data_IF_333343794761
#
_entry.id   IF_333343794761
#
_cell.length_a   1.000
_cell.length_b   1.000
_cell.length_c   1.000
_cell.angle_alpha   90.00
_cell.angle_beta   90.00
_cell.angle_gamma   90.00
#
_symmetry.space_group_name_H-M   'P 1'
#
loop_
_entity.id
_entity.type
_entity.pdbx_description
1 polymer ?
#
# COMPACT_ATOMS: atom_id res chain seq x y z
N UNK A 1 7.18 -9.78 -10.48
CA UNK A 1 5.44 -9.48 -10.79
C UNK A 1 5.65 -9.41 -12.04
N UNK A 2 4.02 -10.83 -12.40
CA UNK A 2 4.39 -11.06 -13.96
C UNK A 2 3.16 -10.64 -14.24
N UNK A 3 3.01 -10.06 -15.44
CA UNK A 3 1.60 -8.88 -16.20
C UNK A 3 1.37 -10.63 -16.65
N UNK A 4 -0.21 -10.83 -16.05
CA UNK A 4 -1.16 -11.54 -17.01
C UNK A 4 -2.25 -11.32 -17.77
N UNK A 5 -1.63 -11.78 -19.32
CA UNK A 5 -2.69 -11.35 -20.37
C UNK A 5 -3.88 -11.76 -20.48
N UNK A 6 -4.73 -12.91 -19.88
CA UNK A 6 -5.89 -12.81 -19.77
C UNK A 6 -7.09 -12.26 -18.73
N UNK A 7 -6.04 -11.86 -17.35
CA UNK A 7 -6.37 -10.42 -16.58
C UNK A 7 -6.49 -8.69 -17.46
N UNK A 8 -5.41 -8.73 -17.84
CA UNK A 8 -5.13 -7.29 -18.54
C UNK A 8 -6.14 -7.33 -19.70
N UNK A 9 -6.66 -8.20 -20.54
CA UNK A 9 -7.87 -8.54 -21.31
C UNK A 9 -8.78 -8.48 -21.04
N UNK A 10 -9.21 -8.95 -19.89
CA UNK A 10 -10.59 -8.89 -19.12
C UNK A 10 -10.94 -7.21 -18.68
N UNK A 11 -9.99 -6.77 -18.54
CA UNK A 11 -9.89 -5.41 -18.12
C UNK A 11 -9.86 -4.40 -19.40
N UNK A 12 -9.63 -4.99 -19.70
CA UNK A 12 -9.61 -3.84 -21.37
C UNK A 12 -11.30 -4.00 -21.27
N UNK A 13 -11.65 -5.08 -21.68
CA UNK A 13 -13.00 -6.09 -22.33
C UNK A 13 -14.06 -4.80 -20.84
N UNK A 14 -13.45 -5.09 -19.86
CA UNK A 14 -14.67 -4.70 -18.36
C UNK A 14 -14.91 -2.95 -18.38
N UNK A 15 -13.50 -2.24 -19.24
CA UNK A 15 -13.48 -0.49 -19.27
C UNK A 15 -13.94 -0.47 -20.90
N UNK A 16 -13.80 -0.71 -21.50
CA UNK A 16 -14.60 -0.80 -22.89
C UNK A 16 -16.08 -0.52 -22.68
N UNK A 17 -16.69 -1.85 -21.90
CA UNK A 17 -17.98 -1.56 -21.83
C UNK A 17 -18.29 -1.41 -20.48
N UNK A 18 -17.75 -0.42 -19.98
CA UNK A 18 -18.22 0.61 -19.18
C UNK A 18 -18.64 2.14 -19.63
N UNK A 19 -17.64 2.18 -21.13
CA UNK A 19 -18.08 3.30 -21.93
C UNK A 19 -19.29 3.09 -22.85
N UNK A 20 -19.73 2.38 -22.80
CA UNK A 20 -20.39 1.79 -23.51
C UNK A 20 -20.27 1.47 -25.45
N UNK A 21 -18.45 1.39 -25.45
CA UNK A 21 -18.18 1.08 -26.31
C UNK A 21 -18.20 -0.38 -27.48
N UNK A 22 -18.29 -0.27 -28.50
CA UNK A 22 -17.88 -1.88 -29.23
C UNK A 22 -16.71 -2.03 -29.56
N UNK A 23 -15.75 -3.33 -29.94
CA UNK A 23 -15.06 -3.09 -30.03
C UNK A 23 -14.42 -2.86 -31.62
N UNK A 24 -15.44 -2.66 -32.62
CA UNK A 24 -14.85 -1.83 -33.81
C UNK A 24 -14.61 -0.30 -33.50
N UNK A 25 -15.26 0.51 -32.44
CA UNK A 25 -15.62 1.86 -31.86
C UNK A 25 -13.66 2.32 -31.57
N UNK A 26 -13.99 1.30 -30.52
CA UNK A 26 -12.50 1.26 -29.81
C UNK A 26 -10.99 1.08 -30.82
N UNK A 27 -11.41 0.18 -31.75
CA UNK A 27 -10.50 0.14 -32.96
C UNK A 27 -10.53 1.62 -33.42
N UNK A 28 -11.34 2.02 -34.16
CA UNK A 28 -11.33 3.05 -34.69
C UNK A 28 -10.68 4.24 -34.05
N UNK A 29 -10.73 4.74 -32.34
CA UNK A 29 -10.32 5.77 -31.62
C UNK A 29 -8.88 5.75 -31.47
N UNK A 30 -8.45 4.28 -31.91
CA UNK A 30 -7.11 3.84 -31.61
C UNK A 30 -6.59 3.61 -33.01
N UNK A 31 -7.08 4.00 -34.23
CA UNK A 31 -6.98 3.50 -35.40
C UNK A 31 -5.63 2.24 -35.66
N UNK A 32 -6.22 1.08 -35.05
CA UNK A 32 -6.09 -0.51 -35.04
C UNK A 32 -7.47 -1.24 -35.69
N UNK A 33 -6.82 -2.49 -36.09
CA UNK A 33 -8.24 -3.39 -36.16
C UNK A 33 -8.98 -4.01 -35.29
N UNK A 34 -10.41 -3.95 -35.14
CA UNK A 34 -11.09 -4.69 -34.15
C UNK A 34 -10.24 -6.01 -33.87
N UNK A 35 -9.72 -6.68 -34.70
CA UNK A 35 -9.71 -7.95 -34.55
C UNK A 35 -8.37 -8.10 -33.70
N UNK A 36 -7.44 -6.77 -33.17
CA UNK A 36 -6.78 -6.71 -32.47
C UNK A 36 -7.21 -6.49 -31.25
N UNK A 37 -7.90 -5.65 -30.90
CA UNK A 37 -8.51 -5.46 -29.93
C UNK A 37 -9.44 -6.78 -28.99
N UNK A 38 -10.00 -7.67 -30.20
CA UNK A 38 -10.91 -9.00 -30.07
C UNK A 38 -9.65 -9.41 -28.99
N UNK A 39 -8.17 -9.59 -30.09
CA UNK A 39 -6.71 -10.79 -29.41
C UNK A 39 -6.61 -9.87 -28.18
N UNK A 40 -6.57 -8.59 -27.53
CA UNK A 40 -6.08 -8.29 -26.23
C UNK A 40 -7.36 -8.79 -25.37
N UNK A 41 -8.48 -8.29 -25.69
CA UNK A 41 -9.60 -8.97 -24.95
C UNK A 41 -9.43 -10.14 -24.32
N UNK A 42 -9.30 -11.15 -25.31
CA UNK A 42 -8.78 -12.96 -24.97
C UNK A 42 -7.64 -13.52 -24.47
N UNK A 43 -6.85 -12.27 -23.85
CA UNK A 43 -5.10 -12.47 -23.57
C UNK A 43 -4.38 -13.20 -24.46
N UNK A 44 -4.93 -13.47 -25.92
CA UNK A 44 -4.03 -13.81 -26.75
C UNK A 44 -2.92 -12.84 -27.21
N UNK A 45 -2.93 -11.67 -26.79
CA UNK A 45 -1.95 -10.41 -27.13
C UNK A 45 -2.27 -9.41 -25.71
N UNK A 46 -0.93 -9.29 -25.27
CA UNK A 46 -0.63 -7.86 -25.35
C UNK A 46 -0.70 -6.09 -25.98
N UNK A 47 -1.72 -5.36 -25.38
CA UNK A 47 -1.43 -4.18 -26.56
C UNK A 47 0.32 -3.81 -26.24
N UNK A 48 0.84 -3.02 -27.52
CA UNK A 48 1.80 -2.52 -27.94
C UNK A 48 2.19 -1.12 -26.52
N UNK A 49 3.80 -1.04 -26.33
CA UNK A 49 4.01 0.04 -25.59
C UNK A 49 3.44 1.20 -25.97
N UNK A 50 3.91 1.52 -27.29
CA UNK A 50 2.56 2.73 -27.74
C UNK A 50 1.54 2.86 -27.93
N UNK A 51 0.80 1.77 -28.00
CA UNK A 51 -0.62 1.61 -27.83
C UNK A 51 -1.36 1.94 -26.17
N UNK A 52 -0.74 1.79 -24.90
CA UNK A 52 -0.92 1.65 -23.82
C UNK A 52 -1.57 3.26 -23.19
N UNK A 53 -0.80 4.54 -23.61
CA UNK A 53 -1.10 5.50 -22.94
C UNK A 53 -2.54 6.12 -23.89
N UNK A 54 -2.63 6.13 -25.10
CA UNK A 54 -3.86 6.08 -26.16
C UNK A 54 -4.76 5.12 -25.47
N UNK A 55 -4.62 3.76 -25.10
CA UNK A 55 -6.10 3.10 -24.75
C UNK A 55 -6.30 4.29 -23.59
N UNK A 56 -5.23 4.03 -21.90
CA UNK A 56 -5.32 4.34 -20.80
C UNK A 56 -6.35 5.57 -21.21
N UNK A 57 -6.05 6.36 -21.93
CA UNK A 57 -6.51 7.88 -22.30
C UNK A 57 -8.12 8.14 -22.73
N UNK A 58 -8.52 6.34 -23.74
CA UNK A 58 -9.92 6.73 -24.47
C UNK A 58 -10.50 5.70 -23.09
N UNK A 59 -9.92 5.14 -22.25
CA UNK A 59 -10.83 3.98 -21.19
C UNK A 59 -10.98 4.95 -20.13
N UNK A 60 -10.49 6.43 -20.02
CA UNK A 60 -10.49 7.01 -18.56
C UNK A 60 -9.91 6.45 -17.58
N UNK A 61 -8.00 5.63 -17.67
CA UNK A 61 -7.97 5.07 -16.79
C UNK A 61 -6.02 4.97 -16.80
N UNK A 62 -5.71 4.67 -15.79
CA UNK A 62 -4.31 4.53 -15.97
C UNK A 62 -3.70 3.22 -16.60
N UNK A 63 -2.16 3.43 -17.00
CA UNK A 63 -1.68 2.46 -17.71
C UNK A 63 -1.70 0.91 -16.50
N UNK A 64 -1.10 1.33 -15.59
CA UNK A 64 -0.89 0.81 -14.73
C UNK A 64 -2.27 -0.04 -14.27
N UNK A 65 -3.46 0.28 -13.98
CA UNK A 65 -5.02 -0.02 -13.48
C UNK A 65 -5.21 -1.13 -14.92
N UNK A 66 -4.70 -0.91 -15.88
CA UNK A 66 -4.66 -2.05 -17.62
C UNK A 66 -3.51 -2.81 -17.53
N UNK A 67 -3.01 -2.75 -16.83
CA UNK A 67 -1.02 -4.20 -17.17
C UNK A 67 -1.83 -4.67 -15.36
N UNK A 68 -2.11 -4.37 -14.30
CA UNK A 68 -2.96 -5.19 -13.45
C UNK A 68 -4.25 -6.00 -13.51
N UNK A 69 -4.58 -5.78 -14.64
CA UNK A 69 -5.42 -5.85 -15.05
C UNK A 69 -7.32 -6.07 -14.03
N UNK A 70 -6.99 -4.74 -13.63
CA UNK A 70 -8.03 -4.04 -12.54
C UNK A 70 -8.16 -4.48 -11.29
N UNK A 71 -7.00 -5.02 -10.79
CA UNK A 71 -6.46 -5.33 -9.53
C UNK A 71 -6.24 -3.75 -8.84
N UNK A 72 -6.29 -3.36 -8.03
CA UNK A 72 -6.30 -2.29 -7.08
C UNK A 72 -4.12 -1.81 -7.22
N UNK A 73 -4.10 -1.59 -7.51
CA UNK A 73 -2.45 -1.24 -7.95
C UNK A 73 -2.20 -0.31 -6.49
N UNK A 74 -2.11 -0.48 -5.63
CA UNK A 74 -1.51 0.07 -4.24
C UNK A 74 -0.66 1.17 -4.55
N UNK A 75 -1.02 2.47 -4.85
CA UNK A 75 -0.05 3.32 -4.78
C UNK A 75 0.74 3.86 -3.86
N UNK A 76 1.64 3.32 -3.25
CA UNK A 76 1.95 3.10 -1.90
C UNK A 76 2.51 4.53 -1.71
N UNK A 77 2.37 5.60 -1.00
CA UNK A 77 2.85 7.22 -0.74
C UNK A 77 4.89 6.64 -0.40
N UNK A 78 4.92 5.72 -0.48
CA UNK A 78 6.15 5.34 -0.12
C UNK A 78 6.80 3.94 0.79
N UNK A 79 8.22 3.80 1.15
CA UNK A 79 8.41 2.52 1.90
C UNK A 79 8.82 3.00 3.36
N UNK A 80 8.64 2.69 4.43
CA UNK A 80 8.98 3.15 5.52
C UNK A 80 9.53 1.72 6.25
N UNK A 81 10.57 1.89 7.09
CA UNK A 81 11.49 1.47 7.74
C UNK A 81 10.65 0.96 9.15
N UNK A 82 10.75 -0.51 9.66
CA UNK A 82 10.64 -1.10 10.66
C UNK A 82 11.36 -0.72 11.77
N UNK A 83 12.67 -0.59 11.30
CA UNK A 83 13.80 -0.37 12.55
C UNK A 83 13.28 1.30 12.48
N UNK A 84 13.73 1.81 11.45
CA UNK A 84 13.38 3.61 11.56
C UNK A 84 12.08 3.92 12.93
N UNK A 85 10.90 3.42 12.45
CA UNK A 85 9.84 3.40 13.51
C UNK A 85 10.64 3.04 14.64
N UNK A 86 10.97 1.69 15.60
CA UNK A 86 11.21 1.58 16.34
C UNK A 86 12.05 2.59 17.16
N UNK A 87 13.65 3.12 16.20
CA UNK A 87 14.52 4.33 16.61
C UNK A 87 13.72 5.36 16.70
N UNK A 88 12.30 5.79 15.95
CA UNK A 88 11.46 6.72 16.36
C UNK A 88 11.55 7.03 17.81
N UNK A 89 10.40 5.90 18.04
CA UNK A 89 9.98 5.20 19.42
C UNK A 89 10.96 5.68 20.60
N UNK A 90 12.14 4.91 20.29
CA UNK A 90 12.96 4.76 21.34
C UNK A 90 13.54 6.39 21.98
N UNK A 91 13.35 7.17 20.39
CA UNK A 91 14.23 8.74 20.70
C UNK A 91 12.78 9.20 21.27
N UNK A 92 11.40 9.20 21.44
CA UNK A 92 10.81 9.64 22.73
C UNK A 92 11.11 9.39 23.89
N UNK A 93 11.49 8.24 24.69
CA UNK A 93 11.60 7.89 25.58
C UNK A 93 12.65 8.75 25.94
N UNK A 94 14.15 8.55 24.91
CA UNK A 94 15.52 9.09 25.38
C UNK A 94 15.27 10.68 25.73
N UNK A 95 14.03 11.67 25.50
CA UNK A 95 13.48 13.07 25.14
C UNK A 95 13.06 12.89 26.55
N UNK A 96 12.07 12.27 27.30
CA UNK A 96 11.49 11.48 28.48
C UNK A 96 12.76 11.79 29.80
N UNK A 97 13.71 10.86 29.06
CA UNK A 97 15.10 10.67 29.99
C UNK A 97 15.98 12.05 30.26
N UNK A 98 16.45 12.66 29.01
CA UNK A 98 17.06 13.92 29.24
C UNK A 98 16.53 14.99 29.58
N UNK A 99 15.51 15.29 29.08
CA UNK A 99 14.94 16.61 29.60
C UNK A 99 13.93 16.72 30.74
N UNK A 100 13.53 14.89 30.97
CA UNK A 100 12.53 14.88 32.57
C UNK A 100 10.89 14.88 31.88
N UNK A 101 10.38 13.58 32.26
CA UNK A 101 8.75 13.06 31.82
C UNK A 101 7.94 14.28 32.27
N UNK A 102 8.39 15.85 33.06
CA UNK A 102 7.24 16.96 33.22
C UNK A 102 7.31 18.05 32.28
N UNK A 103 8.56 17.86 31.63
CA UNK A 103 9.04 18.74 30.57
C UNK A 103 8.15 19.36 29.61
N UNK A 104 7.13 20.21 29.22
CA UNK A 104 6.37 20.46 28.39
C UNK A 104 7.11 19.71 26.73
N UNK A 105 7.89 19.88 26.39
CA UNK A 105 8.29 19.49 24.95
C UNK A 105 7.86 17.87 25.18
N UNK A 106 8.62 17.12 25.74
CA UNK A 106 8.24 15.42 26.47
C UNK A 106 6.35 15.51 26.44
N UNK A 107 6.34 16.20 27.09
CA UNK A 107 4.22 15.99 27.18
C UNK A 107 3.48 16.25 25.99
N UNK A 108 3.62 17.40 25.11
CA UNK A 108 2.79 17.52 23.96
C UNK A 108 3.29 16.50 23.19
N UNK A 109 4.45 15.96 23.18
CA UNK A 109 4.47 14.79 22.63
C UNK A 109 3.60 13.12 22.46
N UNK A 110 4.08 13.58 23.66
CA UNK A 110 3.54 11.81 24.47
C UNK A 110 1.98 12.40 24.36
N UNK A 111 1.43 13.32 24.64
CA UNK A 111 -0.49 13.58 25.06
C UNK A 111 -1.32 13.47 23.53
N UNK A 112 -0.44 14.19 22.73
CA UNK A 112 -0.95 14.21 21.50
C UNK A 112 -0.96 12.76 20.66
N UNK A 113 0.27 11.44 21.17
CA UNK A 113 -0.19 10.56 20.68
C UNK A 113 -1.24 9.43 21.94
N UNK A 114 -1.07 9.55 23.17
CA UNK A 114 -2.20 9.15 23.85
C UNK A 114 -3.55 9.69 23.28
N UNK A 115 -3.83 11.18 22.70
CA UNK A 115 -5.14 11.45 22.63
C UNK A 115 -5.50 10.44 21.13
N UNK A 116 -4.34 9.96 20.18
CA UNK A 116 -4.88 9.72 19.11
C UNK A 116 -5.30 7.88 19.31
N UNK A 117 -4.31 7.66 20.13
CA UNK A 117 -4.17 5.78 20.50
C UNK A 117 -4.54 5.70 21.12
N UNK A 118 -5.37 6.42 22.27
CA UNK A 118 -6.58 6.13 23.49
C UNK A 118 -5.55 5.08 24.30
N UNK A 119 -4.56 5.69 24.64
CA UNK A 119 -2.89 4.62 25.70
C UNK A 119 -2.53 5.29 26.37
N UNK A 120 -1.98 5.21 27.34
CA UNK A 120 -0.85 5.72 28.02
C UNK A 120 0.74 5.50 27.73
N UNK A 121 0.83 6.01 26.77
CA UNK A 121 2.42 5.90 26.04
C UNK A 121 3.92 5.72 26.95
N UNK A 122 3.95 6.64 28.14
CA UNK A 122 4.21 6.44 29.09
C UNK A 122 5.11 5.07 29.66
N UNK A 123 3.71 4.47 30.19
CA UNK A 123 3.83 2.74 30.87
C UNK A 123 4.32 1.80 29.44
N UNK A 124 3.65 2.31 27.88
CA UNK A 124 4.29 1.68 27.04
C UNK A 124 5.71 1.60 26.70
N UNK A 125 6.17 2.61 26.73
CA UNK A 125 7.79 2.84 26.60
C UNK A 125 8.40 2.22 27.45
N UNK A 126 8.05 1.77 29.03
CA UNK A 126 9.15 1.41 29.60
C UNK A 126 8.76 0.09 29.32
N UNK A 127 7.85 -1.07 29.12
CA UNK A 127 8.02 -2.49 28.63
C UNK A 127 8.32 -2.50 27.16
N UNK A 128 9.14 -3.36 26.76
CA UNK A 128 9.37 -3.95 25.40
C UNK A 128 8.40 -4.64 25.05
N UNK A 129 7.70 -5.22 25.52
CA UNK A 129 6.86 -6.16 24.47
C UNK A 129 5.32 -4.72 24.76
N UNK A 130 5.01 -3.93 25.74
CA UNK A 130 4.01 -2.58 25.24
C UNK A 130 4.90 -1.86 24.33
N UNK A 131 6.09 -1.45 24.34
CA UNK A 131 6.70 -0.77 23.07
C UNK A 131 6.69 -1.30 21.91
N UNK A 132 6.40 -2.60 21.27
CA UNK A 132 6.65 -3.33 20.10
C UNK A 132 5.09 -2.98 19.47
N UNK A 133 3.64 -3.13 20.55
CA UNK A 133 2.75 -2.99 20.40
C UNK A 133 2.67 -1.47 20.16
N UNK A 134 3.22 -0.26 20.60
CA UNK A 134 3.19 0.74 20.49
C UNK A 134 3.73 1.10 18.79
N UNK A 135 4.47 0.47 18.41
CA UNK A 135 5.74 0.66 17.28
C UNK A 135 4.71 -0.02 16.25
N UNK A 136 3.89 -1.40 16.43
CA UNK A 136 3.02 -1.82 15.33
C UNK A 136 1.72 -0.42 14.94
N UNK A 137 1.52 -0.34 16.40
CA UNK A 137 0.33 0.57 16.16
C UNK A 137 0.14 1.71 15.31
N UNK A 138 1.40 2.53 15.18
CA UNK A 138 2.20 3.43 14.17
C UNK A 138 2.69 2.90 13.44
N UNK A 139 2.34 1.72 12.79
CA UNK A 139 3.18 1.28 11.60
C UNK A 139 1.48 0.75 10.80
N UNK A 140 0.62 0.51 11.50
CA UNK A 140 -0.79 0.04 11.05
C UNK A 140 -1.13 1.47 10.77
N UNK A 141 -1.38 2.65 11.48
CA UNK A 141 -1.61 4.18 11.07
C UNK A 141 -1.08 4.78 9.76
N UNK A 142 0.49 4.41 9.50
CA UNK A 142 0.74 4.68 8.32
C UNK A 142 0.69 3.58 6.98
N UNK A 143 0.29 2.30 7.44
CA UNK A 143 -0.71 1.22 6.69
C UNK A 143 -1.89 2.08 5.92
N UNK A 144 -2.62 2.71 7.18
CA UNK A 144 -3.67 2.82 6.44
C UNK A 144 -3.87 3.91 5.59
N UNK A 145 -2.50 5.00 5.48
CA UNK A 145 -2.71 5.96 4.58
C UNK A 145 -2.02 5.61 3.23
N UNK A 146 -1.65 4.72 3.26
CA UNK A 146 -0.90 4.03 1.77
C UNK A 146 0.83 3.95 2.31
N UNK A 147 1.58 4.05 3.01
CA UNK A 147 2.95 3.62 3.50
C UNK A 147 3.08 1.80 3.73
N UNK A 148 4.01 1.62 2.84
CA UNK A 148 4.28 0.11 3.05
C UNK A 148 5.95 -0.43 3.87
N UNK A 149 5.16 -1.79 4.78
CA UNK A 149 6.73 -1.98 5.46
C UNK A 149 7.30 -3.42 4.84
N UNK A 150 8.27 -3.71 4.50
CA UNK A 150 8.70 -4.92 4.10
C UNK A 150 8.61 -5.35 4.92
N UNK A 151 8.04 -6.62 5.11
CA UNK A 151 7.56 -7.91 6.51
C UNK A 151 8.86 -8.47 6.79
N UNK A 152 9.79 -8.53 5.67
CA UNK A 152 11.51 -9.23 6.57
C UNK A 152 11.80 -8.05 7.40
N UNK A 153 11.62 -6.64 7.33
CA UNK A 153 12.18 -5.83 7.68
C UNK A 153 11.51 -6.25 8.91
N UNK A 154 10.71 -6.23 9.06
CA UNK A 154 9.70 -5.95 10.54
C UNK A 154 9.67 -7.56 11.07
N UNK A 155 10.08 -8.42 10.31
CA UNK A 155 10.18 -9.64 11.46
C UNK A 155 11.25 -9.76 12.01
N UNK A 156 12.63 -8.99 11.21
CA UNK A 156 13.88 -8.65 11.86
C UNK A 156 13.98 -7.69 13.14
N UNK A 157 13.11 -6.74 13.20
CA UNK A 157 13.03 -5.60 14.21
C UNK A 157 11.68 -5.97 14.89
N UNK A 158 11.30 -6.93 14.87
CA UNK A 158 10.28 -7.43 16.39
C UNK A 158 10.52 -8.74 17.38
N UNK A 159 10.64 -8.73 18.28
CA UNK A 159 11.32 -9.75 19.08
C UNK A 159 10.05 -10.69 19.64
N UNK A 160 8.86 -10.00 19.74
CA UNK A 160 7.78 -10.83 19.63
C UNK A 160 6.80 -11.44 18.74
N UNK A 161 6.86 -12.45 18.17
CA UNK A 161 6.55 -13.48 17.04
C UNK A 161 4.58 -13.04 16.86
N UNK A 162 4.17 -12.81 18.40
CA UNK A 162 2.61 -12.27 18.48
C UNK A 162 2.77 -10.83 17.56
N UNK A 163 3.26 -10.07 17.82
CA UNK A 163 3.27 -8.48 16.93
C UNK A 163 3.38 -8.50 15.46
N UNK A 164 4.80 -9.38 15.67
CA UNK A 164 4.63 -9.85 13.91
C UNK A 164 4.04 -10.27 13.29
N UNK A 165 3.06 -11.51 13.93
CA UNK A 165 1.78 -12.11 13.30
C UNK A 165 0.62 -11.05 13.08
N UNK A 166 0.22 -10.23 14.17
CA UNK A 166 -0.75 -9.06 14.10
C UNK A 166 -0.02 -8.16 12.87
N UNK A 167 0.90 -7.44 12.45
CA UNK A 167 1.33 -7.20 11.57
C UNK A 167 1.17 -7.76 10.28
N UNK A 168 1.05 -8.98 10.05
CA UNK A 168 1.36 -9.81 8.70
C UNK A 168 -0.05 -9.60 8.73
N UNK A 169 -1.45 -9.77 9.39
CA UNK A 169 -2.90 -9.70 9.26
C UNK A 169 -3.16 -8.27 8.98
N UNK A 170 -3.01 -7.62 9.26
CA UNK A 170 -2.98 -6.01 9.03
C UNK A 170 -2.45 -5.89 7.39
N UNK A 171 -1.17 -6.03 7.46
CA UNK A 171 -0.65 -6.42 6.10
C UNK A 171 -1.56 -6.92 4.81
N UNK A 172 -1.81 -7.87 5.40
CA UNK A 172 -2.97 -8.69 4.52
C UNK A 172 -4.51 -8.17 4.51
N UNK A 173 -5.13 -7.25 5.31
CA UNK A 173 -6.40 -6.73 5.23
C UNK A 173 -6.07 -5.01 4.25
N UNK A 174 -4.76 -4.71 4.34
CA UNK A 174 -4.65 -3.65 3.57
C UNK A 174 -3.96 -3.84 2.28
N UNK A 175 -4.09 -5.36 1.78
CA UNK A 175 -3.65 -5.98 0.59
C UNK A 175 -2.16 -5.73 0.33
N UNK A 176 -1.00 -5.61 1.51
CA UNK A 176 0.65 -5.02 1.17
C UNK A 176 1.27 -6.49 1.08
N UNK A 177 0.24 -7.61 1.38
CA UNK A 177 0.87 -9.04 1.48
C UNK A 177 -0.10 -9.34 0.09
N UNK A 178 0.88 -10.74 -0.82
CA UNK A 178 -0.08 -11.65 -1.68
C UNK A 178 -0.63 -12.30 -0.62
N UNK A 179 -1.74 -13.07 -1.14
CA UNK A 179 -2.92 -14.18 -0.32
C UNK A 179 -2.21 -15.28 -0.94
#
# INVERSE_FOLDING_TARGET
MTINPEKVGAQISALRKSKQLTQNELGERLNISFQAISKWERGEALPDTSMLLPLAHILETSVDNILMGGEKVMSYKGKLSAKDMREGINCLERVGYLLGKQNPIYRHAIDGICEKMNTDVDSMLADEYLRECLILEAMIQNMMIGYYFDPIDVKNNFKHEKWYNTFCEYAKKYEMLAS
#
